data_IF_223683023996
#
_entry.id   IF_223683023996
#
_cell.length_a   1.000
_cell.length_b   1.000
_cell.length_c   1.000
_cell.angle_alpha   90.00
_cell.angle_beta   90.00
_cell.angle_gamma   90.00
#
_symmetry.space_group_name_H-M   'P 1'
#
loop_
_entity.id
_entity.type
_entity.pdbx_description
1 polymer ?
#
# COMPACT_ATOMS: atom_id res chain seq x y z
N UNK A 1 1.41 29.44 -5.12
CA UNK A 1 0.89 28.51 -6.60
C UNK A 1 1.79 27.41 -6.40
N UNK A 2 1.37 26.25 -5.40
CA UNK A 2 2.18 24.96 -5.80
C UNK A 2 1.80 24.00 -6.88
N UNK A 3 1.94 23.93 -8.25
CA UNK A 3 1.57 22.38 -9.14
C UNK A 3 1.41 21.55 -8.43
N UNK A 4 0.26 21.19 -8.00
CA UNK A 4 -0.29 19.83 -8.05
C UNK A 4 0.09 18.88 -9.62
N UNK A 5 1.55 18.27 -9.27
CA UNK A 5 1.82 16.96 -9.55
C UNK A 5 0.77 15.87 -9.95
N UNK A 6 -0.06 16.41 -10.93
CA UNK A 6 -1.44 15.27 -11.12
C UNK A 6 -0.85 13.88 -11.84
N UNK A 7 -0.58 13.05 -10.92
CA UNK A 7 0.03 11.68 -11.39
C UNK A 7 -0.98 11.21 -12.25
N UNK A 8 -1.58 11.47 -13.52
CA UNK A 8 -2.29 11.11 -14.38
C UNK A 8 -2.33 9.48 -14.63
N UNK A 9 -2.66 8.83 -13.50
CA UNK A 9 -3.18 7.18 -13.98
C UNK A 9 -4.25 7.24 -15.60
N UNK A 10 -2.87 7.00 -16.55
CA UNK A 10 -4.02 7.00 -17.30
C UNK A 10 -4.80 5.46 -17.66
N UNK A 11 -6.00 5.91 -17.62
CA UNK A 11 -6.67 4.41 -18.17
C UNK A 11 -7.02 3.66 -17.18
N UNK A 12 -7.92 3.66 -16.50
CA UNK A 12 -9.24 2.84 -15.23
C UNK A 12 -9.91 2.32 -16.49
N UNK A 13 -9.83 1.23 -17.26
CA UNK A 13 -10.76 0.48 -17.81
C UNK A 13 -11.00 -0.31 -17.20
N UNK A 14 -12.23 -0.29 -16.68
CA UNK A 14 -13.51 -1.51 -15.89
C UNK A 14 -13.08 -2.25 -16.97
N UNK A 15 -12.76 -3.31 -16.81
CA UNK A 15 -12.88 -4.50 -18.21
C UNK A 15 -14.33 -5.59 -17.31
N UNK A 16 -15.41 -5.43 -18.10
CA UNK A 16 -16.12 -6.50 -17.94
C UNK A 16 -15.85 -7.93 -18.24
N UNK A 17 -15.75 -8.99 -17.48
CA UNK A 17 -16.14 -10.34 -17.69
C UNK A 17 -16.64 -11.09 -18.69
N UNK A 18 -16.13 -11.15 -19.54
CA UNK A 18 -17.08 -11.52 -20.73
C UNK A 18 -16.45 -13.56 -21.02
N UNK A 19 -17.87 -14.40 -19.95
CA UNK A 19 -17.65 -15.96 -20.33
C UNK A 19 -18.21 -16.03 -21.99
N UNK A 20 -17.13 -16.28 -22.45
CA UNK A 20 -17.45 -17.00 -23.71
C UNK A 20 -17.62 -18.82 -23.34
N UNK A 21 -19.45 -18.82 -23.15
CA UNK A 21 -19.44 -19.91 -23.40
C UNK A 21 -20.13 -20.77 -24.95
N UNK A 22 -18.47 -21.18 -25.78
CA UNK A 22 -18.33 -22.13 -26.59
C UNK A 22 -18.92 -23.02 -26.58
N UNK A 23 -19.95 -24.00 -26.72
CA UNK A 23 -20.51 -25.27 -26.87
C UNK A 23 -20.51 -25.45 -28.62
N UNK A 24 -19.64 -26.18 -29.41
CA UNK A 24 -19.79 -26.64 -30.89
C UNK A 24 -19.09 -27.91 -31.24
N UNK A 25 -19.58 -28.82 -30.83
CA UNK A 25 -19.17 -30.42 -31.01
C UNK A 25 -19.69 -30.62 -32.69
N UNK A 26 -17.81 -30.59 -33.02
CA UNK A 26 -18.53 -31.10 -34.16
C UNK A 26 -17.26 -32.33 -34.52
N UNK A 27 -17.70 -33.37 -35.30
CA UNK A 27 -17.13 -34.71 -35.09
C UNK A 27 -16.91 -34.90 -36.59
N UNK A 28 -15.27 -34.29 -36.70
CA UNK A 28 -15.26 -34.60 -38.57
C UNK A 28 -13.88 -35.65 -37.73
N UNK A 29 -14.48 -36.79 -38.36
CA UNK A 29 -13.41 -38.04 -38.62
C UNK A 29 -12.13 -37.94 -39.56
N UNK A 30 -10.90 -37.31 -38.72
CA UNK A 30 -9.32 -37.45 -39.99
C UNK A 30 -9.12 -38.83 -39.83
N UNK A 31 -9.22 -39.11 -40.95
CA UNK A 31 -8.34 -40.70 -41.18
C UNK A 31 -6.50 -40.30 -40.93
N UNK A 32 -6.48 -40.79 -39.21
CA UNK A 32 -4.89 -41.09 -39.12
C UNK A 32 -3.53 -41.66 -40.32
N UNK A 33 -3.09 -40.88 -41.18
CA UNK A 33 -1.84 -40.85 -41.59
C UNK A 33 -0.88 -41.58 -40.92
N UNK A 34 0.24 -42.59 -40.90
CA UNK A 34 0.92 -42.69 -40.48
C UNK A 34 2.04 -41.29 -40.62
N UNK A 35 2.32 -40.65 -39.85
CA UNK A 35 3.27 -39.47 -39.82
C UNK A 35 4.60 -40.45 -39.49
N UNK A 36 5.26 -40.60 -40.65
CA UNK A 36 6.63 -41.18 -40.05
C UNK A 36 7.39 -40.04 -39.24
N UNK A 37 8.70 -40.68 -38.38
CA UNK A 37 9.61 -39.68 -37.80
C UNK A 37 10.19 -39.16 -38.74
N UNK A 38 9.84 -37.72 -39.18
CA UNK A 38 10.67 -36.75 -39.23
C UNK A 38 10.28 -35.78 -38.05
N UNK A 39 11.75 -35.85 -37.07
CA UNK A 39 11.81 -35.09 -35.85
C UNK A 39 10.52 -33.85 -35.95
N UNK A 40 9.82 -33.88 -34.71
CA UNK A 40 8.97 -32.86 -34.70
C UNK A 40 9.63 -30.92 -34.50
N UNK A 41 9.55 -30.50 -35.56
CA UNK A 41 10.29 -29.30 -35.62
C UNK A 41 10.10 -27.81 -33.56
N UNK A 42 10.76 -27.66 -33.24
CA UNK A 42 11.01 -27.33 -32.09
C UNK A 42 10.28 -26.00 -32.40
N UNK A 43 9.56 -25.53 -31.63
CA UNK A 43 8.76 -24.08 -31.45
C UNK A 43 7.19 -24.01 -31.51
N UNK A 44 6.95 -22.92 -31.71
CA UNK A 44 5.67 -22.79 -31.64
C UNK A 44 4.82 -23.15 -32.98
N UNK A 45 3.63 -24.07 -32.44
CA UNK A 45 2.86 -24.32 -34.01
C UNK A 45 1.69 -24.33 -33.57
N UNK A 46 0.68 -24.72 -34.61
CA UNK A 46 -0.69 -24.92 -34.24
C UNK A 46 -1.23 -26.48 -34.31
N UNK A 47 -1.43 -27.11 -33.01
CA UNK A 47 -1.97 -27.93 -32.86
C UNK A 47 -3.26 -28.18 -32.32
N UNK A 48 -3.95 -28.87 -33.06
CA UNK A 48 -5.46 -29.02 -32.92
C UNK A 48 -6.48 -28.04 -32.70
N UNK A 49 -6.13 -26.85 -33.49
CA UNK A 49 -6.15 -25.41 -33.53
C UNK A 49 -6.12 -24.58 -32.52
N UNK A 50 -5.32 -25.18 -31.68
CA UNK A 50 -4.13 -24.12 -30.48
C UNK A 50 -3.41 -23.64 -31.02
N UNK A 51 -2.26 -22.88 -31.05
CA UNK A 51 -1.26 -22.23 -30.75
C UNK A 51 -0.58 -23.48 -29.73
N UNK A 52 0.78 -23.91 -30.08
CA UNK A 52 1.60 -24.49 -28.83
C UNK A 52 3.17 -24.56 -28.91
N UNK A 53 2.94 -24.71 -28.45
CA UNK A 53 4.90 -25.06 -27.55
C UNK A 53 4.79 -25.89 -28.31
N UNK A 54 5.92 -26.81 -29.22
CA UNK A 54 5.91 -28.33 -28.99
C UNK A 54 8.00 -28.31 -28.89
N UNK A 55 8.36 -29.07 -28.54
CA UNK A 55 9.60 -29.28 -28.06
C UNK A 55 10.43 -30.25 -29.19
N UNK A 56 11.87 -30.71 -28.51
CA UNK A 56 12.25 -31.56 -29.51
C UNK A 56 11.98 -33.06 -29.98
N UNK A 57 11.42 -33.74 -28.98
CA UNK A 57 10.42 -34.95 -28.68
C UNK A 57 9.34 -34.79 -29.74
N UNK A 58 8.76 -33.90 -30.23
CA UNK A 58 7.36 -33.46 -30.36
C UNK A 58 6.30 -33.40 -29.47
N UNK A 59 7.00 -33.35 -27.97
CA UNK A 59 5.91 -33.39 -27.03
C UNK A 59 5.47 -31.83 -26.71
N UNK A 60 3.97 -31.57 -26.38
CA UNK A 60 3.63 -30.38 -25.90
C UNK A 60 3.73 -29.93 -25.05
N UNK A 61 4.74 -28.56 -24.68
CA UNK A 61 5.37 -27.89 -23.41
C UNK A 61 4.62 -27.53 -22.66
N UNK A 62 4.48 -28.03 -21.56
CA UNK A 62 3.10 -27.39 -20.42
C UNK A 62 3.59 -26.48 -19.28
N UNK A 63 2.77 -25.21 -18.11
CA UNK A 63 3.56 -25.26 -17.09
C UNK A 63 4.82 -24.34 -17.57
N UNK A 64 4.90 -23.72 -18.05
CA UNK A 64 6.36 -23.02 -18.53
C UNK A 64 6.41 -21.34 -19.56
N UNK A 65 6.92 -20.98 -19.54
CA UNK A 65 7.44 -19.65 -19.91
C UNK A 65 7.88 -19.93 -21.40
N UNK A 66 7.86 -19.23 -22.48
CA UNK A 66 8.36 -19.25 -24.04
C UNK A 66 8.45 -18.07 -24.09
N UNK A 67 9.46 -17.63 -25.14
CA UNK A 67 9.20 -16.50 -25.76
C UNK A 67 9.32 -16.56 -26.99
N UNK A 68 8.72 -15.06 -27.64
CA UNK A 68 8.88 -15.01 -29.19
C UNK A 68 8.72 -13.29 -29.47
N UNK A 69 9.35 -13.36 -30.44
CA UNK A 69 9.29 -11.99 -30.47
C UNK A 69 9.45 -10.65 -29.74
N UNK A 70 10.59 -11.26 -28.75
CA UNK A 70 10.61 -10.42 -27.27
C UNK A 70 9.80 -10.18 -26.05
N UNK A 71 8.73 -11.09 -26.49
CA UNK A 71 7.63 -11.17 -25.22
C UNK A 71 7.36 -12.68 -24.78
N UNK A 72 7.40 -12.51 -23.43
CA UNK A 72 7.11 -13.98 -22.60
C UNK A 72 5.80 -14.29 -22.55
N UNK A 73 5.74 -15.52 -22.68
CA UNK A 73 4.20 -16.27 -23.04
C UNK A 73 4.22 -17.33 -21.95
N UNK A 74 3.58 -17.48 -21.21
CA UNK A 74 3.08 -18.85 -20.10
C UNK A 74 1.93 -20.06 -20.93
N UNK A 75 2.35 -21.07 -20.95
CA UNK A 75 1.76 -22.12 -21.41
C UNK A 75 1.17 -22.97 -20.25
N UNK A 76 -0.28 -23.25 -20.55
CA UNK A 76 -1.47 -24.00 -18.80
C UNK A 76 -0.72 -25.01 -18.87
N UNK A 77 -1.60 -25.80 -17.95
CA UNK A 77 -1.29 -27.10 -18.04
C UNK A 77 -2.25 -28.10 -19.31
N UNK A 78 -2.38 -27.26 -19.99
CA UNK A 78 -3.26 -27.89 -21.55
C UNK A 78 -1.84 -27.72 -22.48
N UNK A 79 -1.00 -26.77 -22.23
CA UNK A 79 -0.01 -26.08 -23.04
C UNK A 79 -0.62 -24.85 -23.84
N UNK A 80 -1.66 -24.49 -23.83
CA UNK A 80 -2.29 -23.26 -24.10
C UNK A 80 -1.89 -21.91 -23.30
N UNK A 81 -1.76 -20.82 -24.53
CA UNK A 81 -1.25 -19.54 -23.98
C UNK A 81 -2.31 -19.51 -22.75
N UNK A 82 -1.86 -18.88 -21.72
CA UNK A 82 -2.48 -18.42 -20.35
C UNK A 82 -2.93 -16.97 -21.18
N UNK A 83 -3.87 -16.51 -21.13
CA UNK A 83 -4.58 -14.60 -21.11
C UNK A 83 -5.20 -14.20 -20.44
N UNK A 84 -5.12 -13.01 -20.15
CA UNK A 84 -5.95 -12.21 -18.94
C UNK A 84 -5.55 -13.20 -17.45
N UNK A 85 -4.63 -13.61 -17.09
CA UNK A 85 -4.66 -13.72 -16.18
C UNK A 85 -3.41 -13.62 -15.14
N UNK A 86 -3.49 -14.21 -13.99
CA UNK A 86 -2.48 -14.80 -12.78
C UNK A 86 -1.76 -15.52 -12.94
N UNK A 87 -0.34 -15.32 -13.10
CA UNK A 87 0.60 -17.19 -13.20
C UNK A 87 1.05 -16.97 -11.97
N UNK A 88 0.89 -18.08 -11.08
CA UNK A 88 1.47 -18.53 -9.47
C UNK A 88 1.35 -17.32 -8.88
N UNK A 89 0.13 -16.52 -9.11
CA UNK A 89 0.09 -15.01 -8.40
C UNK A 89 1.27 -14.26 -8.04
N UNK A 90 2.10 -14.74 -9.19
CA UNK A 90 3.30 -13.85 -9.12
C UNK A 90 3.46 -12.76 -10.44
N UNK A 91 3.35 -13.08 -11.62
CA UNK A 91 2.97 -12.97 -12.88
C UNK A 91 1.85 -12.30 -13.39
N UNK A 92 1.24 -11.31 -14.26
CA UNK A 92 0.44 -11.54 -15.44
C UNK A 92 0.26 -11.23 -16.74
N UNK A 93 -0.42 -11.63 -17.07
CA UNK A 93 -0.12 -11.93 -19.15
C UNK A 93 -1.66 -11.41 -19.01
N UNK A 94 -1.45 -10.40 -20.32
CA UNK A 94 -2.28 -9.45 -20.51
C UNK A 94 -3.30 -10.40 -22.00
N UNK A 95 -4.79 -10.10 -22.54
CA UNK A 95 -5.54 -10.31 -23.17
C UNK A 95 -4.96 -11.12 -24.59
N UNK A 96 -3.67 -11.06 -24.87
CA UNK A 96 -2.67 -11.78 -25.84
C UNK A 96 -2.10 -12.58 -25.73
N UNK A 97 -1.81 -12.45 -23.87
CA UNK A 97 -1.24 -14.01 -23.05
C UNK A 97 0.27 -13.15 -22.86
N UNK A 98 0.33 -11.72 -23.25
CA UNK A 98 1.83 -11.74 -23.26
C UNK A 98 2.15 -11.12 -21.63
N UNK A 99 3.42 -11.59 -21.25
CA UNK A 99 3.59 -10.93 -19.97
C UNK A 99 3.54 -9.60 -20.07
N UNK A 100 3.16 -8.75 -18.63
CA UNK A 100 3.05 -7.56 -18.38
C UNK A 100 4.08 -7.38 -17.22
N UNK A 101 4.65 -5.89 -17.25
CA UNK A 101 6.02 -5.41 -16.86
C UNK A 101 5.46 -3.53 -16.23
N UNK A 102 6.26 -3.43 -15.22
CA UNK A 102 5.93 -2.16 -14.94
C UNK A 102 4.77 -1.48 -15.16
N UNK A 103 3.57 -2.15 -14.74
CA UNK A 103 2.52 -1.89 -14.79
C UNK A 103 1.82 -2.02 -13.54
N UNK A 104 0.51 -1.38 -13.57
CA UNK A 104 -0.63 -1.79 -12.93
C UNK A 104 -1.60 -2.26 -12.86
N UNK A 105 -1.60 -3.24 -12.04
CA UNK A 105 -2.67 -4.44 -12.22
C UNK A 105 -3.81 -3.78 -10.84
N UNK A 106 -5.14 -3.86 -11.40
CA UNK A 106 -6.65 -3.61 -10.46
C UNK A 106 -7.23 -4.94 -10.53
N UNK A 107 -7.22 -5.29 -9.58
CA UNK A 107 -8.06 -6.60 -8.89
C UNK A 107 -9.23 -6.45 -8.32
N UNK A 108 -10.28 -6.83 -9.32
CA UNK A 108 -11.97 -6.67 -8.72
C UNK A 108 -12.58 -7.73 -7.41
N UNK A 109 -11.47 -8.70 -7.33
CA UNK A 109 -11.69 -9.88 -6.32
C UNK A 109 -12.70 -10.89 -7.42
N UNK A 110 -12.44 -10.84 -8.46
CA UNK A 110 -12.92 -12.12 -9.48
C UNK A 110 -12.19 -13.26 -9.58
N UNK A 111 -10.83 -12.95 -9.42
CA UNK A 111 -10.25 -13.93 -9.45
C UNK A 111 -9.44 -14.60 -8.93
N UNK A 112 -7.93 -15.48 -8.53
CA UNK A 112 -7.61 -15.64 -6.94
C UNK A 112 -7.15 -14.80 -6.66
N UNK A 113 -6.36 -13.58 -6.90
CA UNK A 113 -6.29 -12.63 -6.20
C UNK A 113 -6.97 -11.98 -5.71
N UNK A 114 -6.93 -11.40 -4.17
CA UNK A 114 -7.49 -9.95 -3.48
C UNK A 114 -7.72 -9.23 -4.05
N UNK A 115 -8.89 -8.57 -4.13
CA UNK A 115 -8.96 -6.82 -4.55
C UNK A 115 -8.09 -6.56 -4.32
N UNK A 116 -7.81 -5.33 -5.24
CA UNK A 116 -7.09 -4.08 -4.97
C UNK A 116 -6.04 -3.95 -5.80
N UNK A 117 -4.66 -3.08 -6.04
CA UNK A 117 -3.86 -2.59 -6.73
C UNK A 117 -2.61 -3.39 -6.71
N UNK A 118 -1.68 -3.96 -7.65
CA UNK A 118 -0.45 -4.23 -8.04
C UNK A 118 0.25 -4.20 -8.66
N UNK A 119 1.75 -3.73 -8.39
CA UNK A 119 2.53 -3.65 -9.44
C UNK A 119 3.58 -4.53 -9.82
N UNK A 120 3.53 -4.78 -11.04
CA UNK A 120 4.27 -5.70 -11.84
C UNK A 120 5.88 -4.99 -12.25
N UNK A 121 7.17 -5.09 -11.68
CA UNK A 121 8.20 -4.56 -11.53
C UNK A 121 8.84 -5.06 -13.10
N UNK A 122 10.03 -4.52 -13.76
CA UNK A 122 10.53 -4.80 -14.75
C UNK A 122 10.90 -6.15 -14.79
N UNK A 123 11.17 -7.07 -14.21
CA UNK A 123 11.10 -8.17 -14.66
C UNK A 123 9.17 -9.16 -14.65
N UNK A 124 8.52 -8.08 -14.54
CA UNK A 124 7.18 -8.77 -14.88
C UNK A 124 6.46 -9.09 -13.32
N UNK A 125 7.41 -9.55 -11.98
CA UNK A 125 6.98 -10.34 -11.10
C UNK A 125 5.87 -8.53 -10.40
N UNK A 126 5.28 -9.14 -9.69
CA UNK A 126 4.34 -8.12 -8.38
C UNK A 126 5.23 -7.89 -7.22
N UNK A 127 5.37 -6.69 -7.29
CA UNK A 127 6.12 -6.38 -5.99
C UNK A 127 5.53 -7.12 -4.58
N UNK A 128 5.72 -7.65 -3.63
CA UNK A 128 5.46 -8.16 -2.37
C UNK A 128 6.71 -7.85 -1.37
N UNK A 129 5.62 -7.62 0.04
CA UNK A 129 6.47 -7.64 1.36
C UNK A 129 7.59 -6.40 1.00
N UNK A 130 7.61 -5.17 0.10
CA UNK A 130 8.31 -4.06 0.50
C UNK A 130 8.00 -2.58 0.10
N UNK A 131 8.62 -1.64 0.19
CA UNK A 131 8.18 -0.84 -0.28
C UNK A 131 8.95 -0.51 -1.86
N UNK A 132 8.63 0.13 -2.47
CA UNK A 132 8.99 0.69 -4.02
C UNK A 132 8.55 2.49 -4.38
N UNK A 133 9.76 2.81 -4.77
CA UNK A 133 9.89 4.52 -4.75
C UNK A 133 9.27 4.14 -6.68
N UNK A 134 8.42 4.94 -7.09
CA UNK A 134 7.80 4.79 -7.91
C UNK A 134 7.24 6.30 -8.66
N UNK A 135 8.16 6.97 -9.88
CA UNK A 135 8.54 8.20 -9.32
C UNK A 135 8.78 8.81 -8.29
N UNK A 136 8.10 9.98 -7.95
CA UNK A 136 8.28 10.55 -6.96
C UNK A 136 8.05 9.80 -5.91
N UNK A 137 6.96 9.23 -5.43
CA UNK A 137 6.50 8.61 -3.99
C UNK A 137 6.62 7.40 -4.15
N UNK A 138 6.47 6.77 -3.00
CA UNK A 138 6.65 5.25 -2.38
C UNK A 138 5.59 5.35 -1.83
N UNK A 139 5.28 3.71 -2.23
CA UNK A 139 4.32 2.38 -2.55
C UNK A 139 4.63 1.79 -1.23
N UNK A 140 3.66 0.91 -0.46
CA UNK A 140 3.90 -0.30 0.33
C UNK A 140 3.32 -1.66 -0.33
N UNK A 141 3.88 -2.95 -0.35
CA UNK A 141 3.42 -3.71 -1.13
C UNK A 141 2.91 -4.38 0.14
N UNK A 142 1.79 -5.45 0.63
CA UNK A 142 1.78 -6.78 1.17
C UNK A 142 2.64 -8.00 0.74
N UNK A 143 2.63 -8.46 1.80
CA UNK A 143 2.74 -10.13 1.54
C UNK A 143 2.36 -10.85 0.42
N UNK A 144 1.11 -10.43 0.06
CA UNK A 144 0.64 -11.30 -1.09
C UNK A 144 1.02 -9.96 -2.40
N UNK A 145 1.70 -8.88 -2.19
CA UNK A 145 1.82 -8.17 -3.48
C UNK A 145 1.04 -7.07 -3.72
N UNK A 146 -0.29 -6.99 -2.99
CA UNK A 146 -0.93 -5.51 -2.97
C UNK A 146 -0.94 -4.47 -2.46
N UNK A 147 -1.16 -3.19 -3.01
CA UNK A 147 -1.03 -2.48 -2.45
C UNK A 147 -1.78 -1.46 -1.06
N UNK A 148 -1.03 -1.63 -0.23
CA UNK A 148 -1.02 -1.21 1.35
C UNK A 148 -1.91 0.49 0.85
N UNK A 149 -3.15 0.55 1.45
CA UNK A 149 -3.46 2.13 1.83
C UNK A 149 -3.54 2.01 3.06
N UNK A 150 -3.94 3.55 3.52
CA UNK A 150 -4.62 3.85 4.82
C UNK A 150 -3.27 4.03 6.10
N UNK A 151 -3.52 3.66 6.88
CA UNK A 151 -3.04 3.32 8.30
C UNK A 151 -1.63 2.23 7.75
N UNK A 152 -0.41 2.84 8.11
CA UNK A 152 0.70 1.78 8.45
C UNK A 152 1.71 1.64 9.40
N UNK A 153 1.80 0.94 10.01
CA UNK A 153 2.59 0.33 11.02
C UNK A 153 3.67 -0.56 10.89
N UNK A 154 5.45 0.10 10.84
CA UNK A 154 5.66 -0.80 10.53
C UNK A 154 7.12 -0.31 11.50
N UNK A 155 8.23 -1.25 11.88
CA UNK A 155 9.66 -0.85 13.35
C UNK A 155 9.12 0.07 13.96
N UNK A 156 8.00 0.27 14.21
CA UNK A 156 7.40 0.95 15.55
C UNK A 156 7.48 2.55 14.78
N UNK A 157 7.39 2.69 13.43
CA UNK A 157 6.76 4.02 12.84
C UNK A 157 5.58 3.83 12.38
N UNK A 158 4.89 5.16 12.35
CA UNK A 158 3.71 5.50 11.95
C UNK A 158 3.38 6.08 10.37
N UNK A 159 2.67 5.34 9.60
CA UNK A 159 2.45 6.01 8.24
C UNK A 159 1.22 6.21 7.66
N UNK A 160 1.06 7.11 6.61
CA UNK A 160 -0.22 7.52 6.06
C UNK A 160 -0.08 6.85 5.00
N UNK A 161 -0.57 5.93 3.83
CA UNK A 161 -0.51 5.95 2.36
C UNK A 161 -1.59 5.98 1.64
N UNK A 162 -2.70 7.47 2.54
CA UNK A 162 -3.95 7.50 1.43
C UNK A 162 -4.85 6.84 1.06
N UNK A 163 -5.56 7.08 0.29
CA UNK A 163 -6.90 6.08 0.28
C UNK A 163 -6.64 5.26 -0.96
N UNK A 164 -7.61 4.69 -1.08
CA UNK A 164 -7.05 3.32 -2.20
C UNK A 164 -6.90 4.01 -3.78
N UNK A 165 -7.17 5.18 -3.97
CA UNK A 165 -7.06 5.71 -4.87
C UNK A 165 -5.00 6.32 -5.37
N UNK A 166 -4.91 6.51 -3.82
CA UNK A 166 -3.65 7.19 -3.59
C UNK A 166 -2.71 6.09 -3.20
N UNK A 167 -2.43 4.84 -2.32
CA UNK A 167 -2.29 4.19 -2.23
C UNK A 167 -0.28 4.31 -1.89
N UNK A 168 0.05 5.48 -1.90
CA UNK A 168 1.87 6.14 -1.56
C UNK A 168 1.60 6.80 -0.36
N UNK A 169 2.67 6.90 0.09
CA UNK A 169 3.47 7.47 1.59
C UNK A 169 2.83 9.11 1.43
N UNK A 170 2.14 9.28 2.65
CA UNK A 170 1.85 11.21 2.46
C UNK A 170 3.15 11.48 3.38
N UNK A 171 3.24 12.93 3.19
CA UNK A 171 3.87 13.85 3.95
C UNK A 171 3.47 14.94 4.13
N UNK A 172 4.16 15.91 5.33
CA UNK A 172 3.47 17.24 5.72
C UNK A 172 2.49 16.89 6.37
N UNK A 173 1.58 17.87 6.71
CA UNK A 173 0.48 18.38 7.64
C UNK A 173 -1.11 17.57 6.75
N UNK A 174 -1.50 16.52 7.66
CA UNK A 174 -2.65 15.72 7.05
C UNK A 174 -3.75 15.78 8.10
N UNK A 175 -4.87 16.08 7.46
CA UNK A 175 -6.09 15.92 9.04
C UNK A 175 -6.91 14.81 8.85
N UNK A 176 -6.79 14.04 9.38
CA UNK A 176 -7.22 13.10 9.18
C UNK A 176 -8.46 12.47 10.16
N UNK A 177 -9.94 12.18 9.35
CA UNK A 177 -10.90 11.45 10.32
C UNK A 177 -10.82 10.35 11.09
N UNK A 178 -11.09 10.26 12.45
CA UNK A 178 -10.83 8.95 12.99
C UNK A 178 -12.12 8.05 12.03
N UNK A 179 -11.59 6.75 11.43
CA UNK A 179 -12.20 6.19 10.73
C UNK A 179 -13.13 5.24 11.55
N UNK A 180 -13.09 5.44 12.65
CA UNK A 180 -13.58 4.48 14.11
C UNK A 180 -12.80 3.27 14.19
N UNK A 181 -12.10 3.04 13.21
CA UNK A 181 -10.52 1.70 13.22
C UNK A 181 -10.12 1.80 14.22
N UNK A 182 -10.05 0.86 15.71
CA UNK A 182 -8.89 0.58 16.22
C UNK A 182 -7.78 0.17 15.42
N UNK A 183 -6.41 0.70 16.05
CA UNK A 183 -4.88 1.08 15.12
C UNK A 183 -4.96 -0.33 15.71
N UNK A 184 -4.44 -1.18 14.53
CA UNK A 184 -3.69 -2.43 15.43
C UNK A 184 -2.24 -1.92 16.79
N UNK A 185 -3.04 -2.88 17.00
CA UNK A 185 -1.79 -2.64 18.31
C UNK A 185 -0.85 -3.55 17.97
N UNK A 186 0.28 -3.20 17.86
CA UNK A 186 1.52 -4.03 17.71
C UNK A 186 2.49 -3.34 18.76
N UNK A 187 2.60 -3.57 19.87
CA UNK A 187 3.49 -3.23 20.73
C UNK A 187 2.69 -2.49 21.75
N UNK A 188 2.73 -2.06 23.06
CA UNK A 188 2.23 -1.23 24.08
C UNK A 188 1.77 0.27 23.57
N UNK A 189 1.93 0.76 22.27
CA UNK A 189 0.99 1.66 21.59
C UNK A 189 -0.57 1.69 21.64
N UNK A 190 -1.07 0.68 22.00
CA UNK A 190 -2.92 0.21 21.79
C UNK A 190 -3.54 1.02 23.03
N UNK A 191 -2.96 0.85 24.27
CA UNK A 191 -3.70 1.87 25.37
C UNK A 191 -4.19 2.95 25.57
N UNK A 192 -2.99 3.65 25.10
CA UNK A 192 -3.45 5.00 25.07
C UNK A 192 -4.56 6.04 23.46
N UNK A 193 -4.93 4.69 23.17
CA UNK A 193 -6.17 5.68 22.10
C UNK A 193 -7.58 5.96 22.82
N UNK A 194 -7.53 6.73 23.06
CA UNK A 194 -8.95 7.61 23.28
C UNK A 194 -9.76 7.31 22.13
N UNK A 195 -10.95 7.02 22.22
CA UNK A 195 -11.20 7.10 21.50
C UNK A 195 -11.97 8.32 20.48
N UNK A 196 -11.17 8.64 19.16
CA UNK A 196 -10.89 10.46 19.14
C UNK A 196 -12.46 11.04 19.20
N UNK A 197 -12.44 12.05 19.66
CA UNK A 197 -13.76 13.25 19.68
C UNK A 197 -14.12 13.04 18.13
N UNK A 198 -15.50 13.04 17.71
CA UNK A 198 -15.85 13.03 16.35
C UNK A 198 -15.73 14.28 15.90
N UNK A 199 -14.64 13.87 14.89
CA UNK A 199 -14.07 14.58 13.96
C UNK A 199 -12.50 14.40 13.92
N UNK A 200 -12.17 15.03 12.68
CA UNK A 200 -10.40 14.54 12.58
C UNK A 200 -9.72 15.15 13.56
N UNK A 201 -8.37 14.30 13.37
CA UNK A 201 -7.44 15.16 14.26
C UNK A 201 -5.88 15.85 13.04
N UNK A 202 -5.21 16.20 14.09
CA UNK A 202 -3.92 16.84 12.67
C UNK A 202 -2.56 15.75 12.88
N UNK A 203 -2.12 15.51 11.95
CA UNK A 203 -1.19 14.87 12.17
C UNK A 203 0.45 15.21 11.29
N UNK A 204 1.34 15.34 11.92
CA UNK A 204 2.36 15.68 10.62
C UNK A 204 3.48 14.30 10.17
N UNK A 205 3.33 14.36 9.17
CA UNK A 205 4.49 13.24 8.56
C UNK A 205 5.78 14.02 8.27
N UNK A 206 7.29 13.41 8.46
CA UNK A 206 8.04 14.08 7.98
C UNK A 206 8.27 14.19 6.57
N UNK A 207 9.72 13.94 6.05
CA UNK A 207 9.86 13.53 4.66
C UNK A 207 10.29 12.31 4.43
N UNK A 208 10.25 11.84 5.26
CA UNK A 208 10.27 9.90 5.08
C UNK A 208 8.94 9.23 5.41
N UNK A 209 7.96 10.36 5.44
CA UNK A 209 6.34 9.62 5.81
C UNK A 209 6.06 9.39 7.07
N UNK A 210 7.05 9.48 7.94
CA UNK A 210 6.92 8.80 9.43
C UNK A 210 6.13 10.29 10.36
N UNK A 211 5.12 9.19 10.87
CA UNK A 211 4.37 10.43 11.69
C UNK A 211 5.23 11.23 13.10
N UNK A 212 5.26 12.36 13.25
CA UNK A 212 6.04 12.76 14.53
C UNK A 212 5.01 12.04 15.80
N UNK A 213 5.88 11.81 16.94
CA UNK A 213 5.41 11.05 17.57
C UNK A 213 5.98 11.15 19.22
N UNK A 214 5.07 10.82 20.02
CA UNK A 214 6.27 11.09 21.18
C UNK A 214 5.85 9.21 21.28
N UNK A 215 6.79 8.80 22.68
CA UNK A 215 6.87 7.98 23.29
C UNK A 215 5.58 7.80 24.24
N UNK A 216 4.96 6.50 24.85
CA UNK A 216 3.89 6.29 25.90
C UNK A 216 3.52 6.68 26.59
N UNK A 217 2.66 7.99 26.85
CA UNK A 217 2.70 8.92 28.48
C UNK A 217 3.72 10.05 28.30
N UNK A 218 4.14 10.11 26.71
CA UNK A 218 4.75 11.66 26.84
C UNK A 218 4.26 12.27 25.89
N UNK A 219 4.81 13.85 25.59
CA UNK A 219 4.61 14.20 24.22
C UNK A 219 6.53 14.95 23.58
N UNK A 220 6.16 15.20 22.28
CA UNK A 220 7.04 14.95 21.23
C UNK A 220 6.77 16.85 20.57
N UNK A 221 7.71 17.32 21.40
CA UNK A 221 8.11 18.33 20.78
C UNK A 221 9.03 18.47 19.38
N UNK A 222 7.90 19.30 18.27
CA UNK A 222 8.50 19.30 17.04
C UNK A 222 8.81 21.13 16.85
N UNK A 223 9.41 21.30 15.94
CA UNK A 223 9.58 22.49 15.55
C UNK A 223 9.39 22.11 13.71
N UNK A 224 8.02 23.22 13.60
CA UNK A 224 7.81 22.86 11.92
C UNK A 224 7.41 24.41 11.82
N UNK A 225 7.96 24.63 10.33
CA UNK A 225 7.67 26.13 9.75
C UNK A 225 7.95 27.27 10.49
N UNK A 226 8.89 27.01 11.84
CA UNK A 226 8.97 28.41 12.51
C UNK A 226 8.31 28.28 13.44
N UNK A 227 7.10 27.47 14.13
CA UNK A 227 6.45 27.12 14.97
C UNK A 227 6.42 25.83 15.64
N UNK A 228 6.12 25.76 17.29
CA UNK A 228 6.11 24.57 17.71
C UNK A 228 4.70 23.74 18.09
N UNK A 229 5.29 22.43 18.56
CA UNK A 229 4.23 21.39 17.80
C UNK A 229 4.07 20.33 19.12
N UNK A 230 3.56 19.79 19.73
CA UNK A 230 3.58 18.64 20.52
C UNK A 230 2.62 18.04 20.17
N UNK A 231 3.32 16.44 20.04
CA UNK A 231 2.66 15.11 19.35
C UNK A 231 2.54 14.00 20.63
N UNK A 232 1.35 13.44 20.33
CA UNK A 232 1.27 12.24 21.60
C UNK A 232 1.64 10.80 21.08
N UNK A 233 1.69 9.84 21.70
CA UNK A 233 2.25 8.33 21.28
C UNK A 233 1.32 8.32 20.04
N UNK A 234 0.30 8.86 19.58
CA UNK A 234 -0.02 8.27 18.61
C UNK A 234 -0.18 8.80 17.22
N UNK A 235 0.97 9.97 17.29
CA UNK A 235 0.96 11.37 16.38
C UNK A 235 0.36 12.05 16.20
N UNK A 236 -1.09 12.16 17.14
CA UNK A 236 -1.79 13.55 17.08
C UNK A 236 -1.66 14.56 17.63
N UNK A 237 -1.38 15.52 16.84
CA UNK A 237 -0.87 16.85 17.43
C UNK A 237 -1.99 17.20 18.75
N UNK A 238 -1.30 17.66 19.81
CA UNK A 238 -1.81 17.94 21.14
C UNK A 238 -2.36 19.51 20.71
N UNK A 239 -3.47 19.67 21.46
CA UNK A 239 -3.91 21.03 21.70
C UNK A 239 -4.70 21.48 22.84
N UNK A 240 -4.78 22.55 23.29
CA UNK A 240 -5.11 23.01 24.70
C UNK A 240 -4.19 22.95 26.33
N UNK A 241 -4.37 22.62 26.84
CA UNK A 241 -3.44 22.79 27.98
C UNK A 241 -2.88 21.49 28.21
N UNK A 242 -1.92 21.41 28.16
CA UNK A 242 -0.83 20.11 28.35
C UNK A 242 0.50 20.01 29.67
N UNK A 243 0.25 19.34 30.28
CA UNK A 243 1.10 18.57 31.15
C UNK A 243 2.65 17.98 30.39
N UNK A 244 4.12 18.86 30.23
CA UNK A 244 4.84 17.94 29.72
C UNK A 244 5.80 17.85 30.49
N UNK A 245 6.45 16.92 30.44
CA UNK A 245 7.22 16.48 31.53
C UNK A 245 8.86 16.78 30.39
N UNK A 246 9.85 17.50 31.43
CA UNK A 246 10.95 17.33 30.88
C UNK A 246 11.29 16.03 32.02
N UNK A 247 12.31 15.18 31.17
CA UNK A 247 12.65 14.22 31.48
C UNK A 247 13.69 14.67 32.68
N UNK A 248 13.55 14.33 34.09
CA UNK A 248 14.49 14.44 34.80
C UNK A 248 15.91 13.88 34.50
N UNK A 249 16.78 14.21 34.92
CA UNK A 249 18.64 14.04 35.35
C UNK A 249 18.32 12.91 35.31
N UNK A 250 19.00 11.81 35.47
CA UNK A 250 18.66 10.54 36.10
C UNK A 250 19.46 10.35 37.49
N UNK A 251 18.60 10.51 38.35
CA UNK A 251 19.48 10.64 40.03
C UNK A 251 18.88 11.90 40.25
N UNK A 252 18.55 13.16 39.94
CA UNK A 252 18.09 14.49 40.89
C UNK A 252 17.07 14.58 41.49
N UNK A 253 15.82 14.09 41.32
CA UNK A 253 14.30 13.73 42.37
C UNK A 253 13.48 14.84 41.56
N UNK A 254 14.11 15.61 40.83
CA UNK A 254 13.16 16.59 40.15
C UNK A 254 12.74 17.33 39.41
N UNK A 255 11.69 16.14 38.71
CA UNK A 255 11.17 16.27 37.19
C UNK A 255 10.10 17.37 37.63
N UNK A 256 10.42 18.46 36.57
CA UNK A 256 9.65 19.60 36.75
C UNK A 256 8.27 19.55 35.39
N UNK A 257 7.05 19.17 35.82
CA UNK A 257 6.39 19.51 35.08
C UNK A 257 6.11 20.70 34.93
N UNK A 258 6.18 20.80 33.43
CA UNK A 258 5.72 22.08 32.46
C UNK A 258 4.23 22.16 32.08
N UNK A 259 3.38 23.20 32.12
CA UNK A 259 2.48 23.44 31.79
C UNK A 259 2.36 23.87 30.24
N UNK A 260 1.79 23.73 29.16
CA UNK A 260 2.40 24.33 28.12
C UNK A 260 0.53 24.40 27.72
N UNK A 261 0.23 25.73 27.01
CA UNK A 261 -1.21 26.05 26.35
C UNK A 261 -0.86 25.72 24.42
N UNK A 262 -1.44 25.06 23.81
CA UNK A 262 -1.33 24.32 22.36
C UNK A 262 -2.31 25.49 21.35
N UNK A 263 -2.88 26.02 21.82
CA UNK A 263 -4.07 27.07 21.14
C UNK A 263 -5.41 25.79 21.03
N UNK A 264 -5.97 26.18 19.95
CA UNK A 264 -6.97 25.43 19.05
C UNK A 264 -6.63 24.75 18.81
N UNK A 265 -7.60 23.60 17.62
CA UNK A 265 -7.65 22.96 17.11
C UNK A 265 -6.19 22.82 15.44
N UNK A 266 -6.24 24.07 15.16
CA UNK A 266 -5.55 24.21 13.81
C UNK A 266 -4.49 25.57 14.17
N UNK A 267 -4.10 25.52 15.38
CA UNK A 267 -2.77 26.02 15.92
C UNK A 267 -2.12 25.40 16.44
N UNK A 268 -1.04 26.01 16.78
CA UNK A 268 0.72 25.67 17.48
C UNK A 268 0.39 26.00 18.71
N UNK A 269 1.84 25.70 19.64
CA UNK A 269 2.20 26.25 20.92
C UNK A 269 2.16 27.90 20.23
N UNK A 270 1.45 28.55 21.57
CA UNK A 270 1.43 30.16 21.40
C UNK A 270 2.29 30.25 22.13
N UNK A 271 2.87 31.33 21.91
CA UNK A 271 4.06 32.18 22.23
C UNK A 271 3.78 32.91 23.47
N UNK A 272 4.44 33.15 24.36
CA UNK A 272 4.45 33.64 25.43
C UNK A 272 3.64 35.11 25.19
N UNK A 273 2.20 34.90 25.73
CA UNK A 273 1.07 36.17 26.01
C UNK A 273 0.49 35.65 26.81
N UNK A 274 -0.32 36.66 27.37
CA UNK A 274 -1.45 36.74 28.52
C UNK A 274 -2.49 36.05 27.69
N UNK A 275 -3.10 34.52 28.07
CA UNK A 275 -4.14 34.30 27.99
C UNK A 275 -5.67 34.55 28.52
N UNK A 276 -6.86 34.85 28.30
CA UNK A 276 -7.88 34.50 28.88
C UNK A 276 -8.55 32.93 28.72
N UNK A 277 -8.34 32.37 29.44
CA UNK A 277 -8.87 31.17 29.14
C UNK A 277 -9.86 30.21 30.38
N UNK A 278 -10.79 29.93 30.19
CA UNK A 278 -12.35 29.25 30.70
C UNK A 278 -11.58 28.09 31.79
N UNK A 279 -10.18 27.52 30.28
CA UNK A 279 -10.00 26.22 31.43
C UNK A 279 -8.24 26.51 31.77
N UNK A 280 -8.45 25.84 33.46
CA UNK A 280 -6.89 26.18 33.82
C UNK A 280 -5.84 24.46 33.53
N UNK A 281 -5.28 24.91 33.74
CA UNK A 281 -4.26 23.75 33.83
C UNK A 281 -4.25 22.90 34.83
N UNK A 282 -4.73 23.01 35.95
CA UNK A 282 -5.43 21.63 36.86
C UNK A 282 -6.89 21.31 36.58
N UNK A 283 -7.97 21.85 35.57
CA UNK A 283 -8.62 20.65 35.25
C UNK A 283 -8.64 20.10 34.15
N UNK A 284 -7.25 19.98 33.66
CA UNK A 284 -7.19 18.72 32.87
C UNK A 284 -6.88 17.78 33.20
N UNK A 285 -7.79 16.65 32.75
CA UNK A 285 -7.68 15.10 33.07
C UNK A 285 -6.30 14.83 32.95
N UNK A 286 -5.00 15.06 32.35
CA UNK A 286 -3.67 14.76 32.51
C UNK A 286 -2.96 15.45 34.01
N UNK A 287 -3.92 16.57 34.44
CA UNK A 287 -3.13 16.90 36.06
C UNK A 287 -3.36 15.90 36.86
N UNK A 288 -4.54 14.94 36.54
CA UNK A 288 -4.78 14.01 37.80
C UNK A 288 -3.85 12.88 37.70
N UNK A 289 -2.49 12.60 36.70
CA UNK A 289 -1.79 11.59 36.10
C UNK A 289 -0.88 12.24 36.87
N UNK A 290 -0.36 13.36 36.49
CA UNK A 290 1.03 13.84 37.12
C UNK A 290 1.71 13.90 38.46
#
# INVERSE_FOLDING_TARGET
MKKETNVKRTGCYIRRNRFILGAAAGLLLAAALPFGALGAEKGWQMVDGAERYVDETGGIVTEQWKKRDGKSYYLDENGEIAADAWIQGTWHVDETGAMEKETWIYEDGSSQMAKGWYYLGPSGKAEKNDWKKLGDVRYSFDSQGRMRTGWHYENGDIYYLGDENQGYIQIGWRYLESDGRKRPAEGSVSKALVPGEPGGQWYYFNSSGKARRAEVGSYKESEIDGHRYYFDANGVMATGWRCVREQAKPGDGTGISRFVYLGGKDEGMLKSQWLETEERPWDSPEWEQA
#
